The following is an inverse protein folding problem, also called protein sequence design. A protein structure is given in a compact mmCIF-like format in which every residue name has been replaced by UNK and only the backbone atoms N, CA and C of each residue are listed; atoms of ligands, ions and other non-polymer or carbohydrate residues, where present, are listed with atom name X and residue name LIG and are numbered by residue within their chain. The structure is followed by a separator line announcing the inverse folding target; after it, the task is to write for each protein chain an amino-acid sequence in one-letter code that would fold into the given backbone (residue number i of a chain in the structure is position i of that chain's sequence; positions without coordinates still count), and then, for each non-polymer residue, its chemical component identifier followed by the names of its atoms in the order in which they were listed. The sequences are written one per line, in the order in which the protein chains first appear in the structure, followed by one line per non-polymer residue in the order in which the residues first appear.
data_IF_385657855273
#
_entry.id   IF_385657855273
#
_cell.length_a   1.000
_cell.length_b   1.000
_cell.length_c   1.000
_cell.angle_alpha   90.00
_cell.angle_beta   90.00
_cell.angle_gamma   90.00
#
_symmetry.space_group_name_H-M   'P 1'
#
loop_
_entity.id
_entity.type
_entity.pdbx_description
1 polymer ?
#
# COMPACT_ATOMS: atom_id res chain seq x y z
N UNK A 1 -11.50 -4.55 13.87
CA UNK A 1 -11.59 -3.29 14.99
C UNK A 1 -11.12 -2.25 14.56
N UNK A 2 -11.89 -0.83 14.50
CA UNK A 2 -11.39 0.60 13.88
C UNK A 2 -10.65 1.12 14.41
N UNK A 3 -9.92 0.85 16.09
CA UNK A 3 -8.45 0.95 16.62
C UNK A 3 -6.98 0.74 15.80
N UNK A 4 -7.35 -0.85 15.09
CA UNK A 4 -5.98 -1.15 14.38
C UNK A 4 -5.93 -0.15 13.16
N UNK A 5 -7.19 0.19 12.42
CA UNK A 5 -7.77 0.51 11.54
C UNK A 5 -7.21 2.31 11.17
N UNK A 6 -7.49 2.80 12.43
CA UNK A 6 -7.17 4.59 13.03
C UNK A 6 -5.18 4.22 12.89
N UNK A 7 -4.48 3.33 13.39
CA UNK A 7 -3.61 3.51 13.80
C UNK A 7 -3.06 3.26 11.96
N UNK A 8 -2.97 2.15 11.65
CA UNK A 8 -2.90 2.18 10.31
C UNK A 8 -2.70 3.21 9.20
N UNK A 9 -4.12 3.91 9.40
CA UNK A 9 -3.87 4.97 8.69
C UNK A 9 -3.36 6.27 8.61
N UNK A 10 -3.06 6.42 10.25
CA UNK A 10 -2.00 7.62 10.73
C UNK A 10 -0.75 7.19 10.25
N UNK A 11 -0.37 6.18 10.55
CA UNK A 11 0.93 5.87 10.26
C UNK A 11 1.11 6.16 8.44
N UNK A 12 -0.01 5.86 7.72
CA UNK A 12 0.78 6.30 6.29
C UNK A 12 0.00 7.37 5.91
N UNK A 13 -0.69 8.06 6.65
CA UNK A 13 -1.01 9.68 6.55
C UNK A 13 0.84 9.86 6.72
N UNK A 14 1.38 10.22 8.24
CA UNK A 14 2.79 9.85 8.37
C UNK A 14 3.79 10.09 7.00
N UNK A 15 3.78 8.76 6.67
CA UNK A 15 4.88 8.35 5.59
C UNK A 15 4.08 9.76 4.32
N UNK A 16 3.45 9.72 3.96
CA UNK A 16 3.27 10.54 2.54
C UNK A 16 3.30 11.83 3.04
N UNK A 17 3.00 12.48 4.10
CA UNK A 17 4.12 13.60 4.62
C UNK A 17 5.36 14.09 4.52
N UNK A 18 5.77 12.73 4.84
CA UNK A 18 7.16 12.59 4.92
C UNK A 18 7.94 12.51 3.06
N UNK A 19 6.78 12.09 2.32
CA UNK A 19 7.29 12.03 1.34
C UNK A 19 7.26 10.62 0.59
N UNK A 20 6.84 9.52 1.01
CA UNK A 20 6.37 8.42 0.48
C UNK A 20 5.51 8.74 -0.84
N UNK A 21 5.47 7.61 -1.84
CA UNK A 21 5.06 7.70 -2.95
C UNK A 21 4.42 6.05 -3.55
N UNK A 22 3.55 6.32 -4.55
CA UNK A 22 3.03 5.23 -5.05
C UNK A 22 4.06 3.62 -5.52
N UNK A 23 4.91 4.58 -6.18
CA UNK A 23 6.28 3.94 -6.58
C UNK A 23 7.19 3.37 -5.63
N UNK A 24 6.95 3.82 -4.34
CA UNK A 24 8.25 2.91 -3.08
C UNK A 24 7.02 1.52 -2.51
N UNK A 25 6.10 1.43 -3.11
CA UNK A 25 5.03 0.60 -2.87
C UNK A 25 5.57 -0.96 -3.91
N UNK A 26 7.12 -1.13 -3.73
CA UNK A 26 7.39 -2.52 -4.53
C UNK A 26 8.28 -3.33 -4.45
N UNK A 27 8.57 -4.19 -4.51
CA UNK A 27 9.93 -4.87 -4.02
C UNK A 27 11.28 -4.87 -5.06
N UNK A 28 12.32 -5.39 -4.24
CA UNK A 28 13.43 -4.99 -5.01
C UNK A 28 13.87 -5.66 -6.18
N UNK A 29 14.62 -5.31 -7.49
CA UNK A 29 14.20 -6.04 -8.72
C UNK A 29 14.66 -7.48 -8.86
N UNK A 30 15.31 -7.96 -7.92
CA UNK A 30 15.57 -9.43 -8.23
C UNK A 30 14.49 -10.19 -7.63
N UNK A 31 13.18 -9.73 -7.59
CA UNK A 31 12.09 -10.61 -7.27
C UNK A 31 11.60 -10.82 -8.23
N UNK A 32 11.34 -9.93 -9.27
CA UNK A 32 11.09 -9.50 -10.84
C UNK A 32 12.00 -10.33 -11.68
N UNK A 33 13.37 -10.36 -11.49
CA UNK A 33 14.14 -10.76 -12.11
C UNK A 33 14.60 -11.95 -12.48
N UNK A 34 14.69 -12.39 -10.95
CA UNK A 34 15.20 -13.69 -10.44
C UNK A 34 14.44 -14.73 -10.53
N UNK A 35 15.14 -16.24 -10.99
CA UNK A 35 14.05 -17.18 -10.93
C UNK A 35 14.28 -17.57 -9.27
N UNK A 36 13.26 -17.48 -8.20
CA UNK A 36 13.33 -18.18 -7.12
C UNK A 36 12.70 -19.69 -6.99
N UNK A 37 13.89 -20.45 -6.86
CA UNK A 37 13.31 -22.25 -6.67
C UNK A 37 13.03 -22.06 -5.03
N UNK A 38 11.88 -22.68 -4.56
CA UNK A 38 11.51 -22.87 -3.34
C UNK A 38 11.77 -24.30 -3.13
N UNK A 39 11.74 -24.50 -2.08
CA UNK A 39 12.01 -26.03 -1.53
C UNK A 39 11.09 -27.00 -1.78
N UNK A 40 10.05 -26.76 -2.77
CA UNK A 40 9.07 -27.51 -3.76
C UNK A 40 9.56 -27.67 -5.31
N UNK A 41 11.22 -27.05 -5.05
CA UNK A 41 11.79 -26.66 -6.57
C UNK A 41 10.81 -26.23 -7.56
N UNK A 42 9.81 -24.92 -7.27
CA UNK A 42 9.00 -24.27 -8.36
C UNK A 42 9.60 -22.93 -8.33
N UNK A 43 10.30 -23.26 -9.97
CA UNK A 43 10.99 -21.99 -10.43
C UNK A 43 9.30 -21.04 -10.08
N UNK A 44 9.61 -19.85 -9.46
CA UNK A 44 8.81 -18.67 -9.51
C UNK A 44 9.60 -17.02 -9.71
N UNK A 45 9.02 -16.15 -10.36
CA UNK A 45 9.50 -14.77 -10.23
C UNK A 45 7.93 -13.61 -9.55
N UNK A 46 7.95 -12.67 -9.04
CA UNK A 46 6.95 -11.92 -9.01
C UNK A 46 6.63 -11.38 -10.63
N UNK A 47 5.30 -11.38 -11.21
CA UNK A 47 4.96 -10.69 -12.02
C UNK A 47 5.01 -9.10 -11.45
N UNK A 48 5.28 -8.19 -12.35
CA UNK A 48 5.25 -6.71 -12.12
C UNK A 48 3.90 -6.24 -12.30
N UNK A 49 3.35 -6.59 -13.07
CA UNK A 49 1.79 -6.27 -13.57
C UNK A 49 0.60 -7.00 -12.84
N UNK A 50 1.09 -8.09 -11.95
CA UNK A 50 0.04 -8.73 -11.30
C UNK A 50 0.27 -8.06 -9.88
N UNK A 51 1.29 -7.87 -9.74
CA UNK A 51 1.67 -7.10 -8.05
C UNK A 51 1.44 -5.72 -7.83
N UNK A 52 1.12 -4.99 -9.18
CA UNK A 52 0.59 -3.64 -8.75
C UNK A 52 -0.92 -3.55 -9.03
N UNK A 53 -1.76 -4.64 -9.95
CA UNK A 53 -2.85 -5.13 -9.61
C UNK A 53 -3.37 -5.47 -8.50
N UNK A 54 -2.87 -5.97 -7.69
CA UNK A 54 -2.99 -6.35 -6.21
C UNK A 54 -3.03 -5.09 -5.58
N UNK A 55 -1.92 -4.57 -5.41
CA UNK A 55 -1.69 -3.41 -4.74
C UNK A 55 -2.86 -2.42 -4.82
N UNK A 56 -3.65 -1.98 -6.01
CA UNK A 56 -4.56 -1.30 -6.25
C UNK A 56 -5.62 -1.71 -5.75
N UNK A 57 -5.87 -3.28 -5.61
CA UNK A 57 -7.24 -3.98 -4.70
C UNK A 57 -6.86 -3.49 -3.50
N UNK A 58 -5.43 -3.75 -3.08
CA UNK A 58 -5.69 -3.46 -1.53
C UNK A 58 -5.74 -2.03 -1.21
N UNK A 59 -4.99 -1.14 -1.78
CA UNK A 59 -6.20 0.62 -1.93
C UNK A 59 -7.02 0.59 -1.43
N UNK A 60 -7.75 0.26 -2.66
CA UNK A 60 -9.68 0.13 -2.99
C UNK A 60 -10.31 -0.69 -1.53
N UNK A 61 -9.38 -1.73 -0.98
CA UNK A 61 -10.03 -2.29 0.09
C UNK A 61 -9.93 -1.68 1.36
N UNK A 62 -8.74 -0.92 1.34
CA UNK A 62 -8.27 0.56 2.59
C UNK A 62 -9.03 1.46 2.64
N UNK A 63 -10.24 1.54 1.69
CA UNK A 63 -10.96 2.98 1.31
C UNK A 63 -9.71 4.25 0.63
N UNK A 64 -8.59 3.73 0.04
CA UNK A 64 -7.42 4.27 -0.58
C UNK A 64 -7.93 4.83 -1.87
N UNK A 65 -7.16 5.87 -2.63
CA UNK A 65 -6.97 5.93 -3.98
C UNK A 65 -6.04 4.78 -4.60
N UNK A 66 -6.74 4.00 -5.78
CA UNK A 66 -6.15 3.14 -6.32
C UNK A 66 -4.73 3.29 -6.79
N UNK A 67 -4.68 4.49 -7.28
CA UNK A 67 -3.03 4.81 -8.27
C UNK A 67 -2.41 5.97 -6.76
N UNK A 68 -2.88 6.44 -6.21
CA UNK A 68 -1.86 7.66 -5.23
C UNK A 68 -1.83 6.53 -3.91
N UNK A 69 -2.20 5.93 -3.74
CA UNK A 69 -2.07 5.05 -2.52
C UNK A 69 -2.60 5.78 -0.93
N UNK A 70 -3.38 7.46 -1.38
CA UNK A 70 -3.66 8.41 -0.39
C UNK A 70 -5.23 7.68 0.33
N UNK A 71 -5.26 7.61 1.46
CA UNK A 71 -6.91 7.65 2.19
C UNK A 71 -7.39 8.67 1.45
N UNK A 72 -8.70 7.91 1.35
CA UNK A 72 -10.08 9.06 0.81
C UNK A 72 -10.45 10.05 1.73
N UNK A 73 -11.00 10.89 2.04
CA UNK A 73 -11.51 12.02 2.85
C UNK A 73 -12.67 11.33 3.42
N UNK A 74 -13.06 10.42 2.89
CA UNK A 74 -14.10 9.64 3.24
C UNK A 74 -13.77 8.77 4.55
N UNK A 75 -12.89 8.41 4.37
CA UNK A 75 -12.28 7.13 5.30
C UNK A 75 -11.19 7.88 6.05
N UNK A 76 -10.70 9.05 6.09
CA UNK A 76 -10.19 9.84 7.28
C UNK A 76 -10.95 10.79 8.29
N UNK A 77 -12.57 10.91 7.46
CA UNK A 77 -13.22 11.64 8.47
C UNK A 77 -13.84 10.56 9.38
N UNK A 78 -14.21 9.46 8.64
CA UNK A 78 -14.61 8.38 9.77
C UNK A 78 -13.57 7.32 10.78
N UNK A 79 -12.42 7.70 10.46
CA UNK A 79 -11.13 7.22 11.78
C UNK A 79 -11.35 8.55 12.69
N UNK A 80 -11.67 9.93 12.43
CA UNK A 80 -11.29 10.95 13.12
C UNK A 80 -10.10 11.34 12.65
N UNK A 81 -9.66 11.66 11.61
CA UNK A 81 -8.05 12.20 11.42
C UNK A 81 -7.84 13.15 10.62
N UNK A 82 -8.93 13.97 10.86
CA UNK A 82 -8.67 14.88 9.89
C UNK A 82 -8.42 15.96 9.81
N UNK A 83 -7.72 16.24 11.12
CA UNK A 83 -7.10 17.08 11.48
C UNK A 83 -5.74 16.99 11.41
N UNK A 84 -5.16 16.21 10.78
CA UNK A 84 -3.30 15.59 10.40
C UNK A 84 -3.50 15.82 8.99
N UNK A 85 -4.77 16.74 8.30
CA UNK A 85 -4.57 16.41 6.84
C UNK A 85 -4.72 18.33 6.54
N UNK A 86 -5.29 19.08 7.59
CA UNK A 86 -5.29 20.75 7.11
C UNK A 86 -3.70 21.06 7.43
N UNK A 87 -3.26 21.33 6.43
CA UNK A 87 -1.88 22.38 6.83
C UNK A 87 -2.30 23.70 5.56
#
# INVERSE_FOLDING_TARGET
MKTVERIWNLQKLFNIREGEKPEDSTYPDRFFNEVQVDDSKNKRKLDLIKVRRILASYYKARGWNEESGIPTFERINELGLSKYIEQ
#
